data_IF_299596226909
#
_entry.id   IF_299596226909
#
_cell.length_a   1.000
_cell.length_b   1.000
_cell.length_c   1.000
_cell.angle_alpha   90.00
_cell.angle_beta   90.00
_cell.angle_gamma   90.00
#
_symmetry.space_group_name_H-M   'P 1'
#
loop_
_entity.id
_entity.type
_entity.pdbx_description
1 polymer ?
#
# COMPACT_ATOMS: atom_id res chain seq x y z
N UNK A 1 17.48 -4.53 -48.60
CA UNK A 1 17.41 -5.78 -48.40
C UNK A 1 18.02 -6.95 -49.37
N UNK A 2 19.28 -7.42 -48.40
CA UNK A 2 19.88 -8.43 -48.61
C UNK A 2 19.16 -9.78 -48.75
N UNK A 3 19.53 -10.51 -49.92
CA UNK A 3 18.90 -11.78 -50.69
C UNK A 3 19.56 -12.91 -49.69
N UNK A 4 18.92 -13.50 -48.33
CA UNK A 4 19.39 -14.58 -47.72
C UNK A 4 19.42 -15.85 -48.49
N UNK A 5 20.61 -16.24 -48.77
CA UNK A 5 20.39 -17.34 -49.70
C UNK A 5 20.22 -18.89 -49.12
N UNK A 6 20.13 -20.04 -50.06
CA UNK A 6 20.24 -21.21 -49.24
C UNK A 6 21.03 -21.73 -48.68
N UNK A 7 22.27 -21.26 -49.25
CA UNK A 7 23.89 -21.77 -48.57
C UNK A 7 24.37 -21.02 -47.35
N UNK A 8 24.00 -19.08 -47.26
CA UNK A 8 23.84 -18.95 -45.92
C UNK A 8 22.86 -19.64 -44.72
N UNK A 9 21.62 -20.33 -45.50
CA UNK A 9 20.95 -20.80 -44.07
C UNK A 9 21.43 -21.72 -43.60
N UNK A 10 22.24 -22.92 -44.80
CA UNK A 10 22.64 -24.02 -44.13
C UNK A 10 24.22 -23.49 -43.56
N UNK A 11 24.75 -22.89 -43.84
CA UNK A 11 26.20 -22.57 -43.01
C UNK A 11 25.41 -21.69 -41.42
N UNK A 12 24.73 -20.87 -41.55
CA UNK A 12 24.01 -20.44 -40.02
C UNK A 12 23.88 -22.43 -39.40
N UNK A 13 22.59 -22.57 -39.30
CA UNK A 13 22.26 -23.59 -38.82
C UNK A 13 23.25 -24.65 -38.37
N UNK A 14 24.38 -25.09 -39.84
CA UNK A 14 25.04 -25.90 -38.97
C UNK A 14 26.54 -25.53 -37.88
N UNK A 15 26.72 -23.91 -37.72
CA UNK A 15 27.17 -23.18 -37.28
C UNK A 15 26.32 -23.66 -35.36
N UNK A 16 25.52 -23.26 -35.57
CA UNK A 16 24.33 -23.01 -34.29
C UNK A 16 24.99 -24.83 -33.77
N UNK A 17 24.40 -25.86 -34.60
CA UNK A 17 24.61 -27.14 -34.23
C UNK A 17 26.16 -27.46 -33.67
N UNK A 18 27.25 -26.88 -34.27
CA UNK A 18 28.78 -27.07 -34.10
C UNK A 18 28.92 -26.19 -32.35
N UNK A 19 28.36 -25.25 -32.43
CA UNK A 19 28.19 -24.13 -31.00
C UNK A 19 27.54 -24.85 -29.84
N UNK A 20 26.09 -25.61 -30.47
CA UNK A 20 25.70 -26.58 -29.10
C UNK A 20 26.46 -27.69 -28.94
N UNK A 21 27.06 -28.22 -29.57
CA UNK A 21 27.73 -29.74 -29.54
C UNK A 21 29.34 -29.73 -28.91
N UNK A 22 29.88 -28.31 -29.22
CA UNK A 22 30.98 -27.66 -28.70
C UNK A 22 30.65 -27.38 -27.12
N UNK A 23 29.57 -27.09 -26.48
CA UNK A 23 28.77 -26.42 -25.66
C UNK A 23 29.66 -25.15 -25.11
N UNK A 24 30.05 -24.59 -26.36
CA UNK A 24 29.82 -22.62 -26.41
C UNK A 24 28.61 -22.10 -26.43
N UNK A 25 27.44 -22.98 -26.97
CA UNK A 25 26.22 -22.42 -27.09
C UNK A 25 25.00 -23.32 -26.27
N UNK A 26 24.50 -22.82 -25.16
CA UNK A 26 23.41 -23.65 -24.48
C UNK A 26 22.34 -23.23 -24.09
N UNK A 27 21.59 -23.98 -24.32
CA UNK A 27 20.08 -23.56 -24.39
C UNK A 27 19.45 -22.63 -23.56
N UNK A 28 20.08 -23.49 -22.20
CA UNK A 28 19.74 -21.71 -20.90
C UNK A 28 20.04 -20.83 -21.45
N UNK A 29 21.35 -20.36 -21.93
CA UNK A 29 21.96 -19.33 -21.69
C UNK A 29 20.94 -18.49 -22.98
N UNK A 30 20.30 -18.64 -24.19
CA UNK A 30 19.66 -18.66 -25.07
C UNK A 30 18.02 -18.05 -24.62
N UNK A 31 17.99 -19.30 -23.58
CA UNK A 31 16.52 -18.66 -22.93
C UNK A 31 16.56 -17.70 -21.66
N UNK A 32 17.67 -17.24 -20.80
CA UNK A 32 18.08 -16.53 -20.21
C UNK A 32 18.22 -14.90 -20.57
N UNK A 33 19.13 -14.96 -21.90
CA UNK A 33 18.85 -13.70 -22.78
C UNK A 33 17.80 -13.92 -23.56
N UNK A 34 16.93 -14.47 -23.98
CA UNK A 34 15.67 -14.15 -24.50
C UNK A 34 14.73 -13.31 -23.36
N UNK A 35 14.93 -14.16 -21.92
CA UNK A 35 14.14 -13.07 -21.35
C UNK A 35 14.53 -12.10 -21.07
N UNK A 36 16.33 -11.77 -21.31
CA UNK A 36 16.76 -10.69 -20.57
C UNK A 36 16.43 -9.32 -21.77
N UNK A 37 16.10 -9.64 -23.62
CA UNK A 37 15.46 -8.75 -24.18
C UNK A 37 13.87 -8.95 -24.00
N UNK A 38 13.45 -9.82 -23.58
CA UNK A 38 12.48 -9.79 -23.32
C UNK A 38 11.86 -8.53 -22.40
N UNK A 39 12.17 -8.54 -21.22
CA UNK A 39 12.26 -7.47 -20.09
C UNK A 39 12.85 -6.46 -20.83
N UNK A 40 13.55 -5.72 -21.23
CA UNK A 40 14.03 -4.53 -22.25
C UNK A 40 13.06 -4.14 -23.01
N UNK A 41 12.30 -5.03 -23.46
CA UNK A 41 11.69 -4.95 -24.78
C UNK A 41 9.81 -4.13 -24.37
N UNK A 42 9.33 -5.26 -23.48
CA UNK A 42 8.28 -5.48 -23.10
C UNK A 42 7.92 -4.95 -21.41
N UNK A 43 9.26 -4.94 -20.63
CA UNK A 43 9.23 -5.29 -19.05
C UNK A 43 8.92 -3.80 -18.77
N UNK A 44 9.17 -2.65 -19.71
CA UNK A 44 8.00 -1.36 -18.79
C UNK A 44 7.33 -0.79 -19.40
N UNK A 45 5.98 -0.51 -19.23
CA UNK A 45 4.81 0.07 -19.17
C UNK A 45 5.03 1.32 -19.33
N UNK A 46 4.74 2.03 -20.75
CA UNK A 46 4.78 3.54 -20.65
C UNK A 46 3.52 4.40 -20.18
N UNK A 47 2.83 3.87 -21.56
CA UNK A 47 1.52 4.77 -21.81
C UNK A 47 0.65 3.89 -23.01
N UNK A 48 -0.64 4.11 -23.01
CA UNK A 48 -1.37 3.98 -24.06
C UNK A 48 -1.15 3.71 -25.32
N UNK A 49 -0.41 4.85 -25.71
CA UNK A 49 0.16 4.52 -26.81
C UNK A 49 1.56 4.37 -27.64
N UNK A 50 2.24 2.89 -26.68
CA UNK A 50 2.85 1.65 -26.41
C UNK A 50 2.55 0.36 -27.52
N UNK A 51 3.34 1.00 -28.65
CA UNK A 51 2.73 -0.55 -29.52
C UNK A 51 3.24 -1.44 -29.20
N UNK A 52 3.30 -2.11 -27.72
CA UNK A 52 3.42 -3.53 -26.86
C UNK A 52 2.05 -3.42 -26.36
N UNK A 53 1.10 -2.29 -26.07
CA UNK A 53 0.14 -2.13 -25.15
C UNK A 53 -0.53 -2.49 -25.04
N UNK A 54 -1.07 -3.50 -26.36
CA UNK A 54 -2.53 -4.32 -26.31
C UNK A 54 -2.28 -5.92 -26.33
N UNK A 55 -0.94 -6.10 -26.36
CA UNK A 55 0.30 -7.19 -25.89
C UNK A 55 0.10 -7.67 -24.10
N UNK A 56 0.75 -6.05 -23.34
CA UNK A 56 0.92 -6.05 -22.41
C UNK A 56 -0.67 -6.18 -21.31
N UNK A 57 -1.47 -5.62 -22.08
CA UNK A 57 -3.16 -5.91 -21.35
C UNK A 57 -3.14 -7.17 -21.54
N UNK A 58 -3.35 -8.41 -22.05
CA UNK A 58 -3.63 -9.45 -22.59
C UNK A 58 -2.81 -10.65 -21.52
N UNK A 59 -1.75 -10.31 -21.36
CA UNK A 59 -0.32 -10.87 -20.66
C UNK A 59 -1.29 -10.35 -19.11
N UNK A 60 -1.38 -9.11 -18.92
CA UNK A 60 -2.20 -8.66 -17.53
C UNK A 60 -3.40 -9.57 -16.96
N UNK A 61 -4.06 -9.58 -18.18
CA UNK A 61 -5.31 -10.39 -18.00
C UNK A 61 -4.92 -11.91 -17.71
N UNK A 62 -4.26 -12.58 -18.31
CA UNK A 62 -3.98 -14.06 -18.50
C UNK A 62 -3.34 -13.96 -16.29
N UNK A 63 -2.64 -13.03 -16.38
CA UNK A 63 -2.04 -13.64 -15.05
C UNK A 63 -3.20 -12.91 -14.16
N UNK A 64 -3.88 -12.03 -13.76
CA UNK A 64 -5.51 -12.18 -13.11
C UNK A 64 -6.26 -13.22 -13.55
N UNK A 65 -6.69 -13.55 -14.46
CA UNK A 65 -6.83 -14.93 -14.31
C UNK A 65 -6.37 -16.48 -13.91
N UNK A 66 -5.38 -16.29 -13.50
CA UNK A 66 -4.56 -17.58 -12.93
C UNK A 66 -3.66 -17.62 -11.47
N UNK A 67 -4.94 -16.07 -10.24
CA UNK A 67 -4.38 -15.37 -9.70
C UNK A 67 -3.20 -15.03 -9.06
N UNK A 68 -2.42 -14.48 -10.16
CA UNK A 68 -0.53 -14.37 -10.22
C UNK A 68 -0.63 -13.34 -9.34
N UNK A 69 -1.75 -12.62 -8.66
CA UNK A 69 -1.73 -11.15 -8.17
C UNK A 69 -2.61 -11.26 -7.01
N UNK A 70 -2.29 -11.69 -5.55
CA UNK A 70 -3.24 -11.79 -4.65
C UNK A 70 -4.00 -10.74 -4.36
N UNK A 71 -5.55 -10.88 -4.20
CA UNK A 71 -6.62 -9.67 -4.03
C UNK A 71 -6.12 -9.08 -3.07
N UNK A 72 -5.72 -9.07 -1.86
CA UNK A 72 -5.43 -7.75 -1.05
C UNK A 72 -4.28 -6.91 -2.36
N UNK A 73 -3.40 -7.09 -2.66
CA UNK A 73 -2.33 -6.88 -3.42
C UNK A 73 -3.28 -5.65 -4.71
N UNK A 74 -4.37 -7.02 -5.74
CA UNK A 74 -5.40 -5.83 -6.01
C UNK A 74 -6.34 -4.94 -6.02
N UNK A 75 -6.17 -5.22 -4.39
CA UNK A 75 -7.80 -3.93 -4.10
C UNK A 75 -6.79 -2.85 -3.75
N UNK A 76 -5.72 -2.71 -3.15
CA UNK A 76 -4.56 -1.71 -3.21
C UNK A 76 -4.56 -0.89 -4.22
N UNK A 77 -4.65 -1.47 -5.54
CA UNK A 77 -3.81 -1.26 -6.96
C UNK A 77 -5.26 -0.85 -7.26
N UNK A 78 -6.53 -1.08 -7.39
CA UNK A 78 -7.66 -0.60 -7.40
C UNK A 78 -7.77 0.64 -6.71
N UNK A 79 -7.73 0.61 -5.54
CA UNK A 79 -7.57 2.33 -4.51
C UNK A 79 -6.87 3.13 -5.13
N UNK A 80 -5.75 3.04 -5.66
CA UNK A 80 -4.63 3.81 -5.93
C UNK A 80 -5.29 4.06 -7.60
N UNK A 81 -5.70 3.35 -8.68
CA UNK A 81 -6.46 3.81 -9.63
C UNK A 81 -7.41 4.76 -9.43
N UNK A 82 -8.34 4.49 -8.87
CA UNK A 82 -9.75 5.33 -8.09
C UNK A 82 -9.37 6.69 -7.41
N UNK A 83 -8.23 6.55 -6.68
CA UNK A 83 -7.50 8.13 -6.39
C UNK A 83 -7.10 8.33 -7.29
N UNK A 84 -6.32 8.40 -8.58
CA UNK A 84 -6.27 9.00 -9.72
C UNK A 84 -6.65 9.39 -10.35
N UNK A 85 -7.66 8.69 -10.87
CA UNK A 85 -8.93 9.01 -11.17
C UNK A 85 -9.87 10.32 -10.34
N UNK A 86 -9.53 10.60 -9.30
CA UNK A 86 -10.07 11.58 -8.51
C UNK A 86 -11.41 11.03 -7.90
N UNK A 87 -12.10 10.05 -7.82
CA UNK A 87 -12.52 9.19 -7.21
C UNK A 87 -12.13 9.46 -5.32
N UNK A 88 -12.81 10.08 -4.50
CA UNK A 88 -12.91 9.98 -3.36
C UNK A 88 -12.47 8.62 -2.28
N UNK A 89 -11.47 7.96 -2.08
CA UNK A 89 -11.49 7.17 -1.26
C UNK A 89 -11.98 7.27 0.07
N UNK A 90 -13.74 6.21 -0.35
CA UNK A 90 -14.15 5.73 1.22
C UNK A 90 -13.37 6.21 1.91
N UNK A 91 -13.21 6.88 3.11
CA UNK A 91 -12.93 6.34 4.40
C UNK A 91 -14.33 5.48 5.06
N UNK A 92 -14.16 3.90 5.33
CA UNK A 92 -14.85 3.44 6.24
C UNK A 92 -16.23 4.31 7.07
N UNK A 93 -16.98 4.51 6.49
CA UNK A 93 -17.87 5.31 7.19
C UNK A 93 -17.85 5.01 8.77
N UNK A 94 -18.16 5.94 9.78
CA UNK A 94 -18.03 5.43 10.96
C UNK A 94 -19.31 4.70 11.26
N UNK A 95 -18.82 3.61 11.58
CA UNK A 95 -20.23 2.45 12.06
C UNK A 95 -21.08 3.13 12.44
N UNK A 96 -22.39 3.44 11.90
CA UNK A 96 -23.64 4.22 12.56
C UNK A 96 -24.32 3.51 13.44
N UNK A 97 -23.37 3.63 14.34
CA UNK A 97 -24.35 2.86 15.60
C UNK A 97 -23.97 3.72 16.73
N UNK A 98 -24.54 5.30 16.69
CA UNK A 98 -24.47 6.19 17.49
C UNK A 98 -25.56 5.65 18.64
N UNK A 99 -25.39 4.65 19.84
CA UNK A 99 -26.95 5.09 20.56
C UNK A 99 -27.42 6.24 20.65
N UNK A 100 -28.60 6.23 20.43
CA UNK A 100 -29.81 7.20 20.66
C UNK A 100 -29.43 7.70 22.16
N UNK A 101 -28.79 9.33 22.25
CA UNK A 101 -29.40 9.66 23.64
C UNK A 101 -30.39 9.57 24.25
N UNK A 102 -30.50 8.48 25.07
CA UNK A 102 -31.60 8.62 26.30
C UNK A 102 -31.86 10.00 26.91
N UNK A 103 -32.96 10.62 26.25
CA UNK A 103 -33.40 12.15 26.97
C UNK A 103 -33.86 11.71 28.65
N UNK A 104 -33.26 12.40 30.04
CA UNK A 104 -33.06 12.36 30.67
C UNK A 104 -34.15 13.22 30.97
N UNK A 105 -34.76 13.19 31.19
CA UNK A 105 -36.18 14.42 31.40
C UNK A 105 -35.44 15.33 33.06
N UNK A 106 -35.02 16.38 33.12
CA UNK A 106 -34.46 17.11 33.79
C UNK A 106 -35.67 17.40 34.69
N UNK A 107 -36.12 16.96 35.91
CA UNK A 107 -36.97 17.73 36.62
C UNK A 107 -36.13 18.86 37.42
N UNK A 108 -37.08 19.83 37.13
CA UNK A 108 -36.63 21.45 37.47
C UNK A 108 -36.64 21.13 39.54
N UNK A 109 -36.06 20.94 40.33
CA UNK A 109 -36.41 21.42 41.31
C UNK A 109 -36.10 22.62 41.84
N UNK A 110 -37.46 23.44 41.97
CA UNK A 110 -37.46 24.73 42.39
C UNK A 110 -36.85 24.50 43.84
N UNK A 111 -35.77 25.35 44.96
CA UNK A 111 -35.78 25.17 45.87
C UNK A 111 -37.23 26.02 46.63
N UNK A 112 -37.96 25.57 47.49
CA UNK A 112 -39.02 26.38 48.10
C UNK A 112 -38.17 26.97 49.23
N UNK A 113 -38.70 28.32 49.70
CA UNK A 113 -37.56 29.27 50.45
C UNK A 113 -38.19 28.92 51.53
N UNK A 114 -37.50 28.67 52.71
CA UNK A 114 -37.74 28.49 54.50
C UNK A 114 -36.52 29.37 55.16
N UNK A 115 -36.55 30.23 55.70
CA UNK A 115 -36.01 30.62 56.54
C UNK A 115 -35.76 30.17 57.91
N UNK A 116 -35.50 30.16 58.87
CA UNK A 116 -34.57 30.89 60.27
C UNK A 116 -33.37 31.57 60.13
N UNK A 117 -33.47 32.81 61.11
CA UNK A 117 -32.65 33.11 61.69
C UNK A 117 -31.07 31.89 62.75
N UNK A 118 -30.21 33.33 63.00
CA UNK A 118 -29.15 33.13 63.97
C UNK A 118 -28.14 31.95 64.33
N UNK A 119 -26.98 32.94 63.91
CA UNK A 119 -25.60 33.43 65.30
C UNK A 119 -24.69 32.74 64.91
N UNK A 120 -23.12 33.31 64.99
CA UNK A 120 -21.97 32.94 65.53
C UNK A 120 -21.18 32.31 64.30
N UNK A 121 -20.03 33.61 63.82
CA UNK A 121 -18.51 33.79 63.60
C UNK A 121 -17.80 33.04 62.98
N UNK A 122 -17.01 33.81 62.34
CA UNK A 122 -16.02 34.02 61.05
C UNK A 122 -14.57 33.15 61.48
N UNK A 123 -14.10 32.73 60.56
CA UNK A 123 -12.90 31.93 60.89
C UNK A 123 -11.87 31.56 58.91
N UNK A 124 -11.59 32.78 58.09
CA UNK A 124 -10.45 32.88 57.27
C UNK A 124 -10.22 31.52 56.71
N UNK A 125 -9.52 31.71 55.29
CA UNK A 125 -8.75 30.82 54.67
C UNK A 125 -6.87 30.87 54.16
N UNK A 126 -6.88 29.41 53.42
CA UNK A 126 -5.53 29.39 53.40
C UNK A 126 -5.21 28.29 52.17
N UNK A 127 -4.81 28.77 51.07
CA UNK A 127 -4.21 28.37 49.63
C UNK A 127 -2.75 28.55 50.16
N UNK A 128 -1.50 27.76 49.35
CA UNK A 128 -1.67 27.28 47.83
C UNK A 128 -0.76 25.98 47.81
N UNK A 129 -0.76 25.42 46.69
CA UNK A 129 0.17 24.91 45.55
C UNK A 129 1.62 24.09 46.06
N UNK A 130 1.87 23.04 45.23
CA UNK A 130 2.81 22.63 44.34
C UNK A 130 3.48 21.28 43.97
N UNK A 131 4.10 21.37 43.01
CA UNK A 131 5.09 20.14 42.57
C UNK A 131 4.95 18.67 41.46
N UNK A 132 4.29 18.92 40.12
CA UNK A 132 5.59 18.49 39.41
C UNK A 132 5.73 17.36 38.47
N UNK A 133 5.75 16.98 37.59
CA UNK A 133 5.90 16.04 36.75
C UNK A 133 7.21 15.56 36.24
N UNK A 134 7.73 14.24 36.13
CA UNK A 134 8.78 13.40 34.89
C UNK A 134 9.54 12.78 35.58
N UNK A 135 8.70 11.60 35.07
CA UNK A 135 9.55 9.84 34.93
C UNK A 135 10.78 10.17 33.76
N UNK A 136 11.48 9.15 34.25
CA UNK A 136 12.65 8.66 33.74
C UNK A 136 12.62 7.48 32.95
N UNK A 137 13.29 7.14 31.63
CA UNK A 137 13.84 5.85 31.19
C UNK A 137 14.47 6.16 30.21
N UNK A 138 15.35 5.23 29.69
CA UNK A 138 16.41 4.40 30.30
C UNK A 138 17.56 4.44 29.40
N UNK A 139 18.72 3.49 30.10
CA UNK A 139 20.09 3.31 29.65
C UNK A 139 20.22 2.42 28.13
N UNK A 140 21.37 3.17 27.72
CA UNK A 140 22.03 1.78 27.26
C UNK A 140 23.24 2.30 26.65
N UNK A 141 24.69 1.73 26.83
CA UNK A 141 25.57 1.56 26.02
C UNK A 141 27.29 1.19 26.28
N UNK A 142 27.39 0.00 25.88
CA UNK A 142 28.86 -0.62 26.22
C UNK A 142 29.91 -0.30 25.41
N UNK A 143 31.31 -1.12 26.27
CA UNK A 143 32.23 -1.18 25.83
C UNK A 143 33.24 -0.74 25.30
N UNK A 144 34.13 -0.77 25.81
CA UNK A 144 35.77 -0.51 25.28
C UNK A 144 36.40 -1.80 25.27
#
# INVERSE_FOLDING_TARGET
MSTTTTEDVIKAASSIARDVAEGTLSPSALEDQAVAELREMVGTVAAPDDPAWSLQCDIARQVLALDGIPADELAEWVAVARQRAGEAVGTPGPADTRPDPVSLVSVAHYPETAQPDADIAPARPLRPDSGVAGGQHPAELTTT
#
